data_IF_748144233100
#
_entry.id   IF_748144233100
#
_cell.length_a   1.000
_cell.length_b   1.000
_cell.length_c   1.000
_cell.angle_alpha   90.00
_cell.angle_beta   90.00
_cell.angle_gamma   90.00
#
_symmetry.space_group_name_H-M   'P 1'
#
loop_
_entity.id
_entity.type
_entity.pdbx_description
1 polymer ?
#
# COMPACT_ATOMS: atom_id res chain seq x y z
N UNK A 1 -3.51 -6.03 5.62
CA UNK A 1 -2.21 -5.79 5.33
C UNK A 1 -1.28 -6.76 4.70
N UNK A 2 -1.24 -7.55 5.44
CA UNK A 2 -0.32 -9.25 5.71
C UNK A 2 -0.93 -9.68 4.37
N UNK A 3 -2.19 -9.89 4.38
CA UNK A 3 -2.56 -10.92 2.40
C UNK A 3 -1.11 -9.89 1.66
N UNK A 4 -1.52 -8.66 1.56
CA UNK A 4 -0.72 -7.46 0.40
C UNK A 4 0.57 -7.74 0.39
N UNK A 5 1.52 -8.18 1.64
CA UNK A 5 3.23 -8.05 1.69
C UNK A 5 3.33 -9.80 1.04
N UNK A 6 2.44 -10.61 1.75
CA UNK A 6 2.19 -12.38 1.58
C UNK A 6 2.40 -12.53 0.08
N UNK A 7 1.58 -11.95 -0.92
CA UNK A 7 1.21 -11.89 -2.42
C UNK A 7 2.38 -11.06 -2.79
N UNK A 8 3.27 -10.00 -2.93
CA UNK A 8 4.35 -9.08 -3.18
C UNK A 8 5.35 -10.38 -2.93
N UNK A 9 5.54 -10.94 -1.64
CA UNK A 9 6.74 -12.01 -1.41
C UNK A 9 6.47 -13.33 -1.77
N UNK A 10 5.11 -13.80 -2.90
CA UNK A 10 4.91 -15.19 -3.35
C UNK A 10 4.65 -15.89 -2.58
N UNK A 11 4.56 -15.60 -1.12
CA UNK A 11 3.62 -16.57 -0.25
C UNK A 11 2.45 -17.06 -0.18
N UNK A 12 1.76 -16.79 -0.82
CA UNK A 12 0.29 -16.69 -1.31
C UNK A 12 -0.77 -15.70 0.02
N UNK A 13 -1.91 -16.24 -0.46
CA UNK A 13 -3.07 -16.16 0.87
C UNK A 13 -2.99 -17.08 1.76
N UNK A 14 -3.17 -16.97 3.13
CA UNK A 14 -3.50 -17.55 4.02
C UNK A 14 -3.51 -17.53 5.21
N UNK A 15 -3.43 -18.05 6.54
CA UNK A 15 -3.30 -17.71 8.02
C UNK A 15 -2.45 -18.14 8.86
N UNK A 16 -1.22 -18.97 8.06
CA UNK A 16 -0.24 -19.83 8.77
C UNK A 16 1.13 -18.84 9.07
N UNK A 17 1.30 -18.51 10.25
CA UNK A 17 2.79 -17.93 11.06
C UNK A 17 4.13 -18.00 9.91
N UNK A 18 3.93 -19.44 9.55
CA UNK A 18 4.94 -19.89 8.62
C UNK A 18 4.90 -19.20 7.80
N UNK A 19 3.68 -18.93 6.78
CA UNK A 19 3.72 -17.74 5.57
C UNK A 19 3.75 -16.50 5.46
N UNK A 20 4.30 -15.95 7.06
CA UNK A 20 4.78 -14.58 7.37
C UNK A 20 6.04 -14.27 7.22
N UNK A 21 7.00 -15.60 7.06
CA UNK A 21 8.26 -15.55 6.78
C UNK A 21 9.12 -15.53 5.38
N UNK A 22 9.59 -14.42 4.71
CA UNK A 22 10.69 -14.60 3.59
C UNK A 22 11.78 -15.00 3.52
N UNK A 23 12.03 -16.22 2.44
CA UNK A 23 13.44 -16.85 2.94
C UNK A 23 14.22 -15.75 2.18
N UNK A 24 15.48 -15.67 3.01
CA UNK A 24 16.72 -14.80 2.45
C UNK A 24 17.74 -15.64 1.85
N UNK A 25 18.81 -15.16 0.80
CA UNK A 25 19.76 -16.03 -0.27
C UNK A 25 20.87 -16.72 0.59
N UNK A 26 21.00 -15.96 1.83
CA UNK A 26 21.88 -16.60 3.30
C UNK A 26 21.13 -17.88 3.99
N UNK A 27 20.17 -17.86 3.34
CA UNK A 27 19.22 -19.11 4.25
C UNK A 27 18.71 -18.63 5.92
N UNK A 28 18.65 -17.48 6.22
CA UNK A 28 18.19 -17.10 6.66
C UNK A 28 16.58 -16.72 6.55
N UNK A 29 15.56 -16.36 7.54
CA UNK A 29 14.14 -16.31 7.76
C UNK A 29 13.57 -14.42 7.91
N UNK A 30 13.37 -13.70 7.50
CA UNK A 30 12.86 -12.56 7.58
C UNK A 30 11.18 -11.92 8.07
N UNK A 31 10.57 -11.70 9.13
CA UNK A 31 9.54 -11.11 8.73
C UNK A 31 8.76 -10.67 8.29
N UNK A 32 7.89 -10.98 7.25
CA UNK A 32 7.55 -9.98 6.33
C UNK A 32 6.85 -8.40 6.51
N UNK A 33 7.22 -8.05 7.93
CA UNK A 33 6.65 -6.96 9.15
C UNK A 33 7.81 -6.11 9.21
N UNK A 34 9.15 -6.81 8.97
CA UNK A 34 10.54 -6.15 9.15
C UNK A 34 10.90 -5.41 7.66
N UNK A 35 9.99 -5.65 6.58
CA UNK A 35 10.54 -5.81 5.24
C UNK A 35 9.72 -4.58 4.41
N UNK A 36 8.97 -3.59 5.01
CA UNK A 36 7.75 -2.50 4.92
C UNK A 36 8.00 -1.43 6.00
N UNK A 37 7.67 -0.25 5.53
CA UNK A 37 7.33 1.10 6.65
C UNK A 37 5.75 0.88 6.10
N UNK A 38 5.02 1.12 7.38
CA UNK A 38 3.54 1.82 7.13
C UNK A 38 3.84 3.18 7.45
N UNK A 39 3.11 4.13 6.70
CA UNK A 39 3.15 5.25 6.65
C UNK A 39 1.68 5.70 6.43
N UNK A 40 1.60 7.07 6.74
CA UNK A 40 0.00 7.66 6.90
C UNK A 40 0.04 8.94 6.06
N UNK A 41 -0.66 9.07 5.19
CA UNK A 41 -0.36 10.62 4.56
C UNK A 41 -1.22 11.87 5.68
N UNK A 42 -1.87 11.75 6.26
CA UNK A 42 -1.83 12.51 7.37
C UNK A 42 -1.23 12.31 8.24
N UNK A 43 -0.03 13.11 9.45
CA UNK A 43 0.58 12.98 10.46
C UNK A 43 -0.21 13.34 11.53
N UNK A 44 -1.65 14.15 11.80
CA UNK A 44 -1.70 14.38 12.52
C UNK A 44 -3.56 14.03 12.26
N UNK A 45 -4.31 13.76 13.40
CA UNK A 45 -5.38 13.26 14.02
C UNK A 45 -6.57 14.54 14.13
N UNK A 46 -7.42 14.83 13.38
CA UNK A 46 -8.59 15.54 13.66
C UNK A 46 -9.60 14.97 13.63
N UNK A 47 -10.32 15.66 14.69
CA UNK A 47 -11.40 15.20 15.01
C UNK A 47 -12.62 16.09 15.46
N UNK A 48 -13.59 16.19 15.38
CA UNK A 48 -14.89 17.15 16.23
C UNK A 48 -14.76 16.61 17.72
N UNK A 49 -15.62 17.21 18.19
CA UNK A 49 -15.97 16.86 19.72
C UNK A 49 -16.91 15.70 19.86
N UNK A 50 -17.55 15.35 19.17
CA UNK A 50 -18.21 14.21 18.93
C UNK A 50 -17.39 13.07 18.34
N UNK A 51 -17.17 12.42 19.66
CA UNK A 51 -16.26 11.24 19.27
C UNK A 51 -16.35 10.11 18.29
N UNK A 52 -16.11 10.40 17.18
CA UNK A 52 -16.36 9.88 15.54
C UNK A 52 -14.66 9.55 15.26
N UNK A 53 -14.50 8.43 15.31
CA UNK A 53 -13.65 7.38 14.65
C UNK A 53 -13.40 7.82 13.40
N UNK A 54 -13.36 8.83 12.69
CA UNK A 54 -13.50 8.95 11.35
C UNK A 54 -12.55 10.31 11.89
N UNK A 55 -11.77 10.60 10.84
CA UNK A 55 -10.80 11.67 10.81
C UNK A 55 -11.50 12.84 10.09
N UNK A 56 -11.24 14.05 10.55
CA UNK A 56 -11.93 15.13 9.92
C UNK A 56 -11.12 15.85 9.33
N UNK A 57 -9.39 15.59 8.76
CA UNK A 57 -8.90 16.55 8.06
C UNK A 57 -9.57 17.43 7.33
N UNK A 58 -8.81 18.83 6.98
CA UNK A 58 -9.20 19.88 6.03
C UNK A 58 -8.35 19.81 4.46
N UNK A 59 -8.56 20.75 3.82
CA UNK A 59 -8.06 20.38 2.33
C UNK A 59 -6.47 21.42 2.71
N UNK A 60 -6.57 22.07 3.50
CA UNK A 60 -5.53 22.39 4.02
C UNK A 60 -4.45 21.76 4.68
N UNK A 61 -5.01 20.97 5.37
CA UNK A 61 -3.98 19.83 6.27
C UNK A 61 -3.57 18.64 5.32
N UNK A 62 -4.59 18.54 4.43
CA UNK A 62 -3.95 17.17 3.30
C UNK A 62 -3.14 17.78 2.60
N UNK A 63 -3.20 18.89 2.38
CA UNK A 63 -2.04 19.92 1.17
C UNK A 63 -1.03 20.48 2.09
N UNK A 64 -0.84 20.50 3.13
CA UNK A 64 0.15 20.86 4.28
C UNK A 64 1.00 19.66 4.29
N UNK A 65 0.25 18.41 4.23
CA UNK A 65 0.86 16.75 5.18
C UNK A 65 1.40 16.50 3.30
N UNK A 66 0.84 17.12 2.17
CA UNK A 66 1.64 16.45 1.18
C UNK A 66 3.43 16.95 1.25
N UNK A 67 4.27 17.67 1.51
CA UNK A 67 5.61 17.90 1.24
C UNK A 67 6.16 16.70 2.30
N UNK A 68 5.76 16.68 3.82
CA UNK A 68 6.13 15.57 4.36
C UNK A 68 5.96 13.77 3.77
N UNK A 69 4.61 13.74 3.40
CA UNK A 69 4.77 12.85 2.39
C UNK A 69 5.71 12.28 1.51
N UNK A 70 6.11 13.28 0.69
CA UNK A 70 6.91 13.20 -0.33
C UNK A 70 8.60 13.40 0.26
N UNK A 71 8.88 14.26 1.47
CA UNK A 71 10.09 13.49 2.17
C UNK A 71 9.89 12.40 2.70
N UNK A 72 8.90 11.54 3.14
CA UNK A 72 8.80 10.34 3.55
C UNK A 72 9.20 9.38 2.40
N UNK A 73 8.93 9.50 1.42
CA UNK A 73 9.29 8.53 -0.10
C UNK A 73 10.21 9.22 -0.63
N UNK A 74 11.44 10.19 0.05
CA UNK A 74 12.38 10.75 -0.38
C UNK A 74 13.23 9.07 0.65
N UNK A 75 12.78 9.72 1.95
CA UNK A 75 13.87 8.62 2.75
C UNK A 75 13.76 7.33 2.43
N UNK A 76 12.79 7.26 2.45
CA UNK A 76 12.14 5.60 2.54
C UNK A 76 12.69 4.57 1.01
N UNK A 77 12.88 5.75 0.00
CA UNK A 77 12.95 5.71 -1.58
C UNK A 77 12.18 4.18 -2.10
N UNK A 78 10.69 3.67 -1.47
CA UNK A 78 9.99 2.19 -1.97
C UNK A 78 10.21 2.38 -3.41
N UNK A 79 10.47 0.66 -3.62
CA UNK A 79 10.25 0.29 -4.86
C UNK A 79 9.08 0.15 -5.21
N UNK A 80 8.09 -0.52 -4.20
CA UNK A 80 6.86 -0.65 -4.30
C UNK A 80 5.46 -0.33 -3.15
N UNK A 81 5.03 0.93 -3.60
CA UNK A 81 3.47 1.34 -2.94
C UNK A 81 2.64 1.17 -2.89
N UNK A 82 1.95 1.03 -1.68
CA UNK A 82 0.69 0.35 -1.50
C UNK A 82 0.10 1.06 -0.80
N UNK A 83 -1.19 1.55 -1.70
CA UNK A 83 -2.29 2.69 -0.73
C UNK A 83 -3.39 1.77 -0.65
N UNK A 84 -3.74 1.75 0.89
CA UNK A 84 -5.06 1.22 1.30
C UNK A 84 -5.91 2.42 1.82
N UNK A 85 -6.15 2.93 0.88
CA UNK A 85 -7.53 4.24 0.75
C UNK A 85 -7.77 4.83 -0.36
N UNK A 86 -8.65 4.32 -1.32
CA UNK A 86 -8.90 4.89 -2.36
C UNK A 86 -9.24 6.52 -2.63
N UNK A 87 -10.16 6.34 -1.13
CA UNK A 87 -10.49 7.93 -1.16
C UNK A 87 -9.31 9.37 -0.74
N UNK A 88 -8.33 8.39 -0.59
CA UNK A 88 -7.09 9.33 -0.28
C UNK A 88 -5.80 9.21 -1.50
N UNK A 89 -6.43 8.71 -2.72
CA UNK A 89 -5.39 8.15 -3.93
C UNK A 89 -5.48 9.61 -4.60
N UNK A 90 -6.41 10.73 -4.71
CA UNK A 90 -6.12 12.04 -5.46
C UNK A 90 -5.06 12.93 -4.94
N UNK A 91 -4.95 12.74 -3.71
CA UNK A 91 -3.81 13.41 -2.68
C UNK A 91 -2.64 12.32 -2.48
N UNK A 92 -2.54 11.47 -2.80
CA UNK A 92 -1.36 10.40 -2.78
C UNK A 92 -0.60 10.73 -3.82
N UNK A 93 -1.72 10.61 -4.85
CA UNK A 93 -1.15 10.90 -6.67
C UNK A 93 -0.02 12.20 -6.95
N UNK A 94 -0.47 13.11 -6.11
CA UNK A 94 0.15 14.16 -6.34
C UNK A 94 2.02 14.13 -5.42
N UNK A 95 1.95 13.65 -4.97
CA UNK A 95 3.31 13.39 -4.38
C UNK A 95 4.57 12.92 -5.78
N UNK A 96 3.96 11.84 -6.84
CA UNK A 96 4.67 11.75 -7.67
C UNK A 96 4.98 12.80 -9.21
N UNK A 97 5.98 12.43 -9.68
CA UNK A 97 6.02 13.27 -10.36
C UNK A 97 5.89 13.02 -12.16
N UNK A 98 5.93 11.93 -12.07
CA UNK A 98 5.16 11.01 -12.99
C UNK A 98 4.11 9.78 -12.53
N UNK A 99 3.24 9.65 -13.28
CA UNK A 99 2.23 8.10 -13.23
C UNK A 99 1.69 7.51 -14.34
N UNK A 100 2.14 6.46 -15.04
CA UNK A 100 1.34 5.73 -15.44
C UNK A 100 0.54 4.86 -15.63
N UNK A 101 -0.46 4.63 -15.95
CA UNK A 101 -1.60 3.48 -15.51
C UNK A 101 -0.86 2.34 -15.97
N UNK A 102 -0.75 0.96 -15.79
CA UNK A 102 -0.77 -0.13 -16.07
C UNK A 102 -1.84 -1.18 -15.85
N UNK A 103 -2.70 -1.23 -15.20
CA UNK A 103 -3.97 -1.73 -15.26
C UNK A 103 -4.98 -0.36 -14.30
N UNK A 104 -6.52 -0.88 -13.91
CA UNK A 104 -6.93 -0.94 -12.98
C UNK A 104 -6.27 0.28 -11.65
N UNK A 105 -5.84 -0.61 -11.15
CA UNK A 105 -5.18 -0.64 -9.87
C UNK A 105 -3.78 0.17 -9.60
N UNK A 106 -2.97 -0.24 -10.86
CA UNK A 106 -1.66 -0.15 -10.28
C UNK A 106 -1.34 0.69 -11.62
N UNK A 107 -0.03 1.24 -11.30
CA UNK A 107 0.95 2.28 -11.95
C UNK A 107 1.69 2.24 -11.65
N UNK A 108 2.81 2.86 -12.97
CA UNK A 108 4.34 3.03 -12.71
C UNK A 108 3.99 4.23 -12.33
N UNK A 109 5.19 4.75 -11.63
CA UNK A 109 5.34 5.82 -10.77
C UNK A 109 7.05 6.52 -10.41
N UNK A 110 6.71 7.71 -10.45
CA UNK A 110 8.27 8.42 -10.07
C UNK A 110 8.26 9.09 -9.51
N UNK A 111 9.22 9.41 -8.44
CA UNK A 111 9.51 10.71 -7.71
C UNK A 111 10.92 10.80 -7.57
N UNK A 112 10.97 11.78 -7.14
CA UNK A 112 12.59 12.17 -6.87
C UNK A 112 13.80 11.49 -7.36
N UNK A 113 13.24 11.26 -8.83
CA UNK A 113 14.36 10.33 -9.70
C UNK A 113 14.10 9.06 -9.31
N UNK A 114 13.18 8.11 -8.43
CA UNK A 114 13.38 6.59 -7.97
C UNK A 114 11.51 6.66 -9.10
N UNK A 115 12.00 5.57 -9.46
CA UNK A 115 10.98 4.84 -9.86
C UNK A 115 10.30 3.72 -9.38
N UNK A 116 8.65 3.28 -8.48
CA UNK A 116 8.58 2.54 -8.18
C UNK A 116 7.03 2.02 -8.85
N UNK A 117 5.96 0.49 -8.41
CA UNK A 117 5.00 0.55 -8.59
C UNK A 117 4.06 1.02 -7.23
N UNK A 118 3.20 1.72 -7.83
CA UNK A 118 1.95 2.41 -7.02
C UNK A 118 0.56 1.33 -6.99
N UNK A 119 -0.09 0.43 -6.23
CA UNK A 119 -1.15 -0.27 -6.17
C UNK A 119 -2.01 0.53 -5.07
N UNK A 120 -3.49 0.80 -6.03
CA UNK A 120 -4.53 1.56 -5.22
C UNK A 120 -5.39 0.61 -4.35
N UNK A 121 -5.18 0.21 -3.49
CA UNK A 121 -6.74 -0.19 -2.97
C UNK A 121 -7.84 0.50 -2.11
N UNK A 122 -9.16 -0.11 -1.84
CA UNK A 122 -9.80 0.26 -0.62
C UNK A 122 -9.07 0.20 0.94
N UNK A 123 -9.61 0.56 1.51
CA UNK A 123 -8.98 0.32 3.02
C UNK A 123 -9.22 -0.89 3.60
N UNK A 124 -7.89 -1.58 3.85
CA UNK A 124 -8.44 -3.67 4.23
C UNK A 124 -9.55 -3.33 5.16
N UNK A 125 -10.23 -2.71 6.22
CA UNK A 125 -11.60 -2.36 6.96
C UNK A 125 -12.38 -1.77 6.40
N UNK A 126 -12.45 -1.18 4.58
CA UNK A 126 -13.65 -1.06 4.38
C UNK A 126 -14.85 -1.83 4.51
N UNK A 127 -16.20 -1.66 4.27
CA UNK A 127 -16.71 -2.18 4.71
C UNK A 127 -17.68 -2.72 3.33
N UNK A 128 -18.17 -3.95 3.33
CA UNK A 128 -18.11 -4.83 2.33
C UNK A 128 -19.47 -3.82 1.39
N UNK A 129 -18.84 -4.50 -0.16
CA UNK A 129 -18.11 -5.51 -0.75
C UNK A 129 -16.72 -4.95 -0.34
N UNK A 130 -16.34 -3.78 0.11
CA UNK A 130 -14.76 -3.89 -0.41
C UNK A 130 -13.92 -4.08 0.28
N UNK A 131 -14.50 -4.51 1.27
CA UNK A 131 -13.38 -5.17 2.53
C UNK A 131 -12.25 -6.66 2.06
N UNK A 132 -11.15 -6.52 2.22
CA UNK A 132 -10.14 -7.22 2.22
C UNK A 132 -9.35 -7.71 3.48
N UNK A 133 -9.30 -7.08 4.35
CA UNK A 133 -8.94 -7.44 5.67
C UNK A 133 -9.10 -8.17 6.72
N UNK A 134 -10.56 -8.60 6.39
CA UNK A 134 -11.35 -9.44 7.56
C UNK A 134 -10.72 -10.99 7.70
N UNK A 135 -10.72 -11.44 6.42
CA UNK A 135 -10.11 -13.06 6.02
C UNK A 135 -9.58 -13.14 4.82
N UNK A 136 -8.81 -14.34 4.05
CA UNK A 136 -8.26 -14.65 2.95
C UNK A 136 -9.29 -15.02 2.09
N UNK A 137 -10.64 -14.87 2.35
CA UNK A 137 -12.04 -15.41 1.00
C UNK A 137 -12.60 -14.33 0.73
N UNK A 138 -12.27 -12.78 1.38
CA UNK A 138 -12.85 -11.85 1.13
C UNK A 138 -13.09 -11.60 -0.26
N UNK A 139 -14.14 -11.40 -1.25
CA UNK A 139 -14.55 -11.01 -2.86
C UNK A 139 -13.50 -9.55 -3.44
N UNK A 140 -13.13 -9.31 -2.88
CA UNK A 140 -12.49 -8.01 -3.11
C UNK A 140 -10.87 -7.90 -3.23
N UNK A 141 -10.42 -9.07 -2.01
CA UNK A 141 -9.31 -9.53 -2.13
C UNK A 141 -8.78 -9.98 -3.10
N UNK A 142 -10.32 -11.36 -3.10
CA UNK A 142 -9.62 -12.23 -4.21
C UNK A 142 -9.43 -11.95 -5.94
N UNK A 143 -10.53 -11.00 -5.90
CA UNK A 143 -10.75 -10.78 -7.70
C UNK A 143 -9.97 -9.15 -8.19
N UNK A 144 -9.53 -8.29 -6.54
CA UNK A 144 -8.96 -7.00 -7.19
C UNK A 144 -7.42 -7.12 -5.94
N UNK A 145 -7.36 -7.66 -5.56
CA UNK A 145 -6.13 -6.75 -4.38
C UNK A 145 -4.99 -7.92 -4.95
N UNK A 146 -5.69 -9.68 -4.87
CA UNK A 146 -4.58 -10.78 -5.02
C UNK A 146 -4.25 -10.70 -6.42
N UNK A 147 -4.85 -10.23 -8.02
CA UNK A 147 -3.97 -10.41 -9.53
C UNK A 147 -3.71 -9.16 -9.40
N UNK A 148 -3.71 -7.77 -8.50
CA UNK A 148 -2.80 -6.85 -8.69
C UNK A 148 -1.49 -6.98 -7.93
N UNK A 149 -1.61 -7.54 -6.77
CA UNK A 149 -0.15 -7.59 -6.36
C UNK A 149 0.39 -8.72 -7.09
N UNK A 150 -0.17 -9.92 -7.72
CA UNK A 150 0.43 -11.09 -8.30
C UNK A 150 1.31 -10.03 -9.61
N UNK A 151 0.81 -8.91 -9.81
CA UNK A 151 1.00 -8.45 -11.02
C UNK A 151 2.07 -7.77 -10.64
N UNK A 152 2.08 -6.52 -9.57
CA UNK A 152 3.25 -6.10 -9.14
C UNK A 152 4.23 -6.82 -9.31
N UNK A 153 4.31 -8.01 -8.75
CA UNK A 153 5.68 -9.06 -8.07
C UNK A 153 6.44 -9.59 -9.44
N UNK A 154 5.67 -9.82 -10.83
CA UNK A 154 5.68 -10.11 -12.16
C UNK A 154 6.49 -8.60 -12.60
N UNK A 155 6.41 -7.45 -12.52
CA UNK A 155 6.62 -6.83 -13.16
C UNK A 155 8.26 -6.31 -12.80
N UNK A 156 7.83 -5.97 -11.02
CA UNK A 156 9.39 -6.01 -10.21
C UNK A 156 10.54 -6.76 -10.53
N UNK A 157 9.86 -8.41 -10.72
CA UNK A 157 11.14 -9.33 -11.54
C UNK A 157 11.59 -9.03 -12.79
N UNK A 158 10.86 -8.63 -13.63
CA UNK A 158 11.06 -9.08 -14.90
C UNK A 158 11.72 -7.25 -15.51
N UNK A 159 11.67 -6.44 -14.40
CA UNK A 159 12.50 -4.96 -14.71
C UNK A 159 14.07 -4.90 -13.90
N UNK A 160 14.36 -6.46 -12.98
CA UNK A 160 15.42 -6.67 -12.61
C UNK A 160 16.40 -7.26 -14.07
#
# INVERSE_FOLDING_TARGET
>A
ITSALRLLFGNGLGHEYAGEFIPLADGNRVHLLHCFALVNYLLCSAHSHQRSKRGESTATMRRNCLVHFRATLEILAPTVIIVGGSTMWPHVRRAFDALEPVGDALFKVRYNGHEALAARFTHPSAMHPHNWGSNHQMPYLLETVAPTMVRVRELFENGK
#
